data_IF_481585636045
#
_entry.id   IF_481585636045
#
_cell.length_a   1.000
_cell.length_b   1.000
_cell.length_c   1.000
_cell.angle_alpha   90.00
_cell.angle_beta   90.00
_cell.angle_gamma   90.00
#
_symmetry.space_group_name_H-M   'P 1'
#
loop_
_entity.id
_entity.type
_entity.pdbx_description
1 polymer ?
#
# COMPACT_ATOMS: atom_id res chain seq x y z
N UNK A 1 9.87 20.12 63.31
CA UNK A 1 9.19 21.06 62.70
C UNK A 1 10.21 22.10 62.35
N UNK A 2 10.47 22.20 60.81
CA UNK A 2 10.40 23.03 60.07
C UNK A 2 11.09 22.58 58.85
N UNK A 3 10.84 23.29 57.77
CA UNK A 3 11.04 22.89 55.96
C UNK A 3 11.01 24.19 55.50
N UNK A 4 11.68 24.60 54.01
CA UNK A 4 12.79 24.30 53.48
C UNK A 4 13.01 25.69 53.09
N UNK A 5 14.64 25.94 52.71
CA UNK A 5 14.90 26.95 51.86
C UNK A 5 15.36 26.06 50.44
N UNK A 6 14.88 26.77 49.82
CA UNK A 6 14.96 26.41 47.67
C UNK A 6 16.74 26.86 47.40
N UNK A 7 17.19 25.82 47.07
CA UNK A 7 18.08 25.89 46.26
C UNK A 7 17.84 25.61 44.89
N UNK A 8 17.30 26.74 44.25
CA UNK A 8 17.24 26.65 42.54
C UNK A 8 18.25 27.34 41.62
N UNK A 9 19.00 26.11 41.44
CA UNK A 9 20.08 26.50 40.55
C UNK A 9 19.67 27.03 39.40
N UNK A 10 19.88 27.69 38.68
CA UNK A 10 20.29 28.79 37.52
C UNK A 10 20.75 27.96 36.30
N UNK A 11 19.94 28.03 35.16
CA UNK A 11 20.16 27.79 34.24
C UNK A 11 21.14 28.91 33.60
N UNK A 12 22.08 28.52 33.13
CA UNK A 12 23.32 29.56 32.91
C UNK A 12 22.74 29.88 31.03
N UNK A 13 22.55 31.42 30.93
CA UNK A 13 21.95 31.95 29.92
C UNK A 13 23.13 32.32 28.43
N UNK A 14 23.71 31.11 27.78
CA UNK A 14 24.70 31.52 26.85
C UNK A 14 23.69 29.89 25.58
N UNK A 15 24.16 31.06 24.45
CA UNK A 15 23.41 29.88 23.38
C UNK A 15 21.98 30.41 22.63
N UNK A 16 21.64 31.12 22.96
CA UNK A 16 20.19 31.09 22.29
C UNK A 16 21.18 32.27 21.00
N UNK A 17 21.14 31.95 19.62
CA UNK A 17 21.46 32.82 18.38
C UNK A 17 21.89 32.16 17.68
N UNK A 18 21.05 31.28 16.74
CA UNK A 18 21.29 31.31 15.00
C UNK A 18 19.92 30.78 14.47
N UNK A 19 19.06 30.80 14.87
CA UNK A 19 17.58 31.48 13.80
C UNK A 19 18.12 32.67 13.18
N UNK A 20 17.49 32.60 12.11
CA UNK A 20 17.94 33.80 10.90
C UNK A 20 18.70 34.54 10.69
N UNK A 21 19.38 34.39 9.52
CA UNK A 21 20.02 35.32 8.24
C UNK A 21 20.58 34.42 6.81
N UNK A 22 19.68 34.29 6.60
CA UNK A 22 19.80 34.58 4.72
C UNK A 22 18.82 34.47 3.82
N UNK A 23 18.07 35.43 4.48
CA UNK A 23 16.68 35.91 3.19
C UNK A 23 17.49 37.39 2.75
N UNK A 24 17.00 37.60 1.38
CA UNK A 24 16.67 38.77 0.42
C UNK A 24 18.89 38.72 0.23
N UNK A 25 18.49 38.10 -1.13
CA UNK A 25 18.58 39.11 -2.34
C UNK A 25 18.80 38.33 -3.74
N UNK A 26 17.95 38.61 -5.26
CA UNK A 26 18.07 37.98 -5.98
C UNK A 26 16.45 37.75 -6.66
N UNK A 27 15.64 38.46 -6.70
CA UNK A 27 15.46 39.03 -8.30
C UNK A 27 14.91 38.28 -9.31
N UNK A 28 13.86 38.24 -9.06
CA UNK A 28 12.55 38.18 -10.06
C UNK A 28 13.34 37.67 -11.73
N UNK A 29 12.54 36.57 -11.82
CA UNK A 29 11.96 36.21 -13.43
C UNK A 29 10.56 35.64 -13.24
N UNK A 30 9.69 36.37 -13.60
CA UNK A 30 8.34 35.86 -13.25
C UNK A 30 7.73 35.10 -15.19
N UNK A 31 8.34 34.48 -15.54
CA UNK A 31 7.59 33.86 -16.65
C UNK A 31 6.05 33.85 -16.10
N UNK A 32 5.43 34.88 -16.37
CA UNK A 32 3.71 34.33 -16.71
C UNK A 32 3.91 33.22 -18.09
N UNK A 33 4.11 32.07 -17.34
CA UNK A 33 2.97 31.13 -18.27
C UNK A 33 1.32 31.23 -18.26
N UNK A 34 1.02 31.88 -19.81
CA UNK A 34 -0.55 31.88 -19.86
C UNK A 34 -1.03 30.69 -20.18
N UNK A 35 -1.52 30.07 -19.20
CA UNK A 35 -2.64 28.92 -19.69
C UNK A 35 -3.87 29.20 -20.51
N UNK A 36 -2.76 29.59 -22.05
CA UNK A 36 -4.67 29.72 -23.16
C UNK A 36 -5.07 28.25 -23.16
N UNK A 37 -6.62 28.08 -22.06
CA UNK A 37 -7.11 26.89 -21.58
C UNK A 37 -8.29 27.22 -23.28
N UNK A 38 -7.78 26.63 -24.39
CA UNK A 38 -8.75 26.95 -25.39
C UNK A 38 -10.24 26.08 -24.63
N UNK A 39 -11.32 26.57 -24.92
CA UNK A 39 -13.01 26.33 -24.43
C UNK A 39 -12.70 25.16 -25.26
N UNK A 40 -12.78 23.35 -24.84
CA UNK A 40 -13.93 22.54 -26.02
C UNK A 40 -14.95 22.57 -26.42
N UNK A 41 -15.14 22.81 -27.79
CA UNK A 41 -16.17 22.55 -28.91
C UNK A 41 -16.76 21.33 -28.20
N UNK A 42 -18.15 21.64 -28.11
CA UNK A 42 -19.35 20.54 -28.05
C UNK A 42 -18.96 19.83 -29.51
N UNK A 43 -18.78 18.40 -29.40
CA UNK A 43 -18.90 17.87 -30.32
C UNK A 43 -20.97 17.21 -30.59
N UNK A 44 -21.47 17.60 -31.43
CA UNK A 44 -22.73 17.50 -31.78
C UNK A 44 -22.84 15.99 -32.18
N UNK A 45 -23.35 15.08 -31.87
CA UNK A 45 -23.26 13.51 -32.03
C UNK A 45 -24.89 13.67 -32.80
N UNK A 46 -25.07 13.41 -34.24
CA UNK A 46 -26.34 13.14 -34.45
C UNK A 46 -27.04 12.49 -34.39
N UNK A 47 -28.51 12.22 -33.62
CA UNK A 47 -29.21 11.14 -33.31
C UNK A 47 -29.94 10.56 -34.83
N UNK A 48 -29.67 9.14 -34.52
CA UNK A 48 -30.04 8.52 -35.62
C UNK A 48 -31.48 8.04 -35.18
N UNK A 49 -32.97 8.08 -35.79
CA UNK A 49 -34.07 7.38 -35.40
C UNK A 49 -34.15 6.03 -35.20
N UNK A 50 -34.91 5.78 -34.62
CA UNK A 50 -35.72 4.59 -34.50
C UNK A 50 -35.70 3.28 -35.44
N UNK A 51 -35.45 2.21 -34.64
CA UNK A 51 -36.64 1.09 -34.81
C UNK A 51 -36.92 0.72 -33.56
N UNK A 52 -38.54 0.58 -33.81
CA UNK A 52 -39.51 0.00 -32.80
C UNK A 52 -39.50 -2.13 -33.39
N UNK A 53 -38.68 -2.63 -32.51
CA UNK A 53 -39.13 -4.23 -32.28
C UNK A 53 -40.30 -4.74 -30.67
N UNK A 54 -41.69 -4.42 -31.59
CA UNK A 54 -42.56 -5.11 -30.67
C UNK A 54 -41.98 -6.54 -30.15
N UNK A 55 -42.06 -7.05 -29.02
CA UNK A 55 -41.91 -8.57 -28.40
C UNK A 55 -42.14 -8.72 -26.87
N UNK A 56 -43.90 -8.89 -26.74
CA UNK A 56 -44.26 -9.28 -25.49
C UNK A 56 -43.73 -10.74 -25.20
N UNK A 57 -43.11 -11.08 -24.49
CA UNK A 57 -43.61 -12.80 -23.47
C UNK A 57 -43.24 -12.65 -22.29
N UNK A 58 -44.07 -13.18 -21.98
CA UNK A 58 -44.05 -13.17 -20.21
C UNK A 58 -43.95 -14.88 -20.37
N UNK A 59 -43.25 -15.44 -19.19
CA UNK A 59 -43.68 -16.67 -18.28
C UNK A 59 -42.69 -16.99 -17.52
N UNK A 60 -42.86 -17.13 -15.96
CA UNK A 60 -41.92 -17.44 -15.25
C UNK A 60 -42.07 -18.73 -14.75
N UNK A 61 -40.93 -19.57 -14.56
CA UNK A 61 -41.02 -20.85 -13.79
C UNK A 61 -39.67 -20.83 -13.13
N UNK A 62 -39.56 -20.85 -11.73
CA UNK A 62 -38.93 -20.98 -10.77
C UNK A 62 -37.89 -22.42 -10.90
N UNK A 63 -36.78 -22.70 -10.62
CA UNK A 63 -35.89 -23.51 -10.82
C UNK A 63 -34.72 -23.68 -10.31
N UNK A 64 -34.27 -23.50 -8.63
CA UNK A 64 -33.22 -23.66 -7.80
C UNK A 64 -32.98 -24.75 -7.54
N UNK A 65 -31.78 -24.77 -7.98
CA UNK A 65 -30.86 -26.19 -8.12
C UNK A 65 -30.35 -26.23 -6.38
N UNK A 66 -30.39 -27.53 -6.30
CA UNK A 66 -29.97 -28.32 -4.94
C UNK A 66 -28.55 -27.67 -4.70
N UNK A 67 -28.27 -26.98 -3.22
CA UNK A 67 -27.32 -27.19 -2.27
C UNK A 67 -26.28 -28.27 -2.09
N UNK A 68 -25.30 -28.27 -3.11
CA UNK A 68 -24.19 -28.75 -2.70
C UNK A 68 -23.41 -29.03 -1.32
N UNK A 69 -23.04 -29.85 -0.92
CA UNK A 69 -22.44 -29.88 0.31
C UNK A 69 -21.40 -28.74 0.47
N UNK A 70 -21.23 -27.92 1.34
CA UNK A 70 -20.43 -27.01 2.07
C UNK A 70 -19.32 -27.49 1.46
N UNK A 71 -18.48 -26.94 0.69
CA UNK A 71 -17.23 -26.53 0.48
C UNK A 71 -16.06 -26.10 1.47
N UNK A 72 -15.86 -26.95 2.52
CA UNK A 72 -14.66 -26.80 3.26
C UNK A 72 -13.42 -26.04 2.78
N UNK A 73 -12.59 -25.06 3.56
CA UNK A 73 -11.77 -24.26 2.42
C UNK A 73 -10.63 -25.02 1.89
N UNK A 74 -10.50 -25.13 0.91
CA UNK A 74 -9.39 -25.83 0.29
C UNK A 74 -8.18 -25.05 1.10
N UNK A 75 -7.11 -25.69 1.79
CA UNK A 75 -6.00 -25.41 1.81
C UNK A 75 -4.99 -25.03 0.61
N UNK A 76 -4.53 -23.86 -0.17
CA UNK A 76 -3.96 -23.39 -0.99
C UNK A 76 -2.63 -23.96 -0.97
N UNK A 77 -2.69 -24.83 -2.31
CA UNK A 77 -1.68 -25.57 -2.38
C UNK A 77 -0.52 -24.84 -3.35
N UNK A 78 0.87 -24.88 -3.51
CA UNK A 78 1.93 -23.88 -3.73
C UNK A 78 1.67 -23.55 -5.29
N UNK A 79 0.92 -24.65 -6.68
CA UNK A 79 1.22 -24.76 -7.94
C UNK A 79 0.64 -23.86 -8.92
N UNK A 80 0.49 -22.70 -8.38
CA UNK A 80 -0.92 -22.03 -8.75
C UNK A 80 -0.55 -20.60 -8.87
N UNK A 81 0.48 -20.28 -8.02
CA UNK A 81 0.51 -18.27 -8.61
C UNK A 81 1.37 -18.21 -9.90
N UNK A 82 1.14 -17.19 -10.55
CA UNK A 82 1.31 -16.39 -12.06
C UNK A 82 2.57 -15.48 -11.11
N UNK A 83 3.91 -16.08 -11.87
CA UNK A 83 4.93 -15.76 -11.91
C UNK A 83 5.45 -14.53 -13.25
N UNK A 84 5.67 -13.35 -12.64
CA UNK A 84 6.36 -12.54 -13.82
C UNK A 84 7.71 -13.15 -14.96
N UNK A 85 7.85 -12.53 -15.99
CA UNK A 85 8.79 -13.48 -16.92
C UNK A 85 10.07 -13.42 -16.23
N UNK A 86 11.38 -14.46 -16.84
CA UNK A 86 12.45 -14.55 -16.56
C UNK A 86 13.06 -14.09 -14.99
N UNK A 87 11.87 -15.08 -13.84
CA UNK A 87 12.27 -15.23 -12.67
C UNK A 87 12.99 -16.66 -12.23
N UNK A 88 13.60 -16.13 -11.52
CA UNK A 88 14.90 -17.70 -10.61
C UNK A 88 13.95 -18.60 -10.71
N UNK A 89 14.48 -20.26 -10.84
CA UNK A 89 13.90 -20.97 -10.63
C UNK A 89 13.42 -21.35 -8.97
N UNK A 90 13.84 -20.91 -7.63
CA UNK A 90 13.89 -21.27 -6.15
C UNK A 90 12.56 -20.10 -6.06
N UNK A 91 11.94 -19.22 -7.09
CA UNK A 91 10.66 -18.39 -6.63
C UNK A 91 9.90 -18.84 -6.17
N UNK A 92 9.18 -20.07 -6.62
CA UNK A 92 8.09 -20.39 -6.08
C UNK A 92 8.06 -21.17 -4.97
N UNK A 93 9.41 -21.57 -4.11
CA UNK A 93 9.99 -22.33 -3.17
C UNK A 93 9.72 -20.79 -1.73
N UNK A 94 10.30 -19.85 -2.00
CA UNK A 94 10.32 -18.41 -1.68
C UNK A 94 8.74 -17.72 -1.13
N UNK A 95 7.90 -18.32 -2.18
CA UNK A 95 6.45 -18.00 -1.87
C UNK A 95 6.29 -18.36 -1.30
N UNK A 96 6.40 -19.86 -1.56
CA UNK A 96 5.50 -20.86 -0.27
C UNK A 96 6.45 -20.73 1.05
N UNK A 97 7.80 -20.70 1.48
CA UNK A 97 8.20 -19.93 2.93
C UNK A 97 7.23 -18.79 3.39
N UNK A 98 6.86 -17.84 2.48
CA UNK A 98 6.35 -16.37 3.11
C UNK A 98 4.51 -17.16 3.38
N UNK A 99 4.10 -17.86 2.42
CA UNK A 99 2.73 -18.52 2.84
C UNK A 99 2.39 -18.78 4.12
N UNK A 100 3.31 -18.44 5.55
CA UNK A 100 2.71 -18.82 7.30
C UNK A 100 2.69 -17.53 7.01
N UNK A 101 2.77 -16.00 6.92
CA UNK A 101 2.43 -15.03 7.22
C UNK A 101 1.75 -14.19 6.05
N UNK A 102 1.77 -14.48 5.14
CA UNK A 102 1.77 -13.64 3.66
C UNK A 102 0.45 -14.64 2.94
N UNK A 103 -0.59 -14.11 2.45
CA UNK A 103 -1.64 -14.37 1.68
C UNK A 103 -1.90 -14.19 0.34
N UNK A 104 -1.64 -15.30 -0.29
CA UNK A 104 -1.67 -15.00 -1.68
C UNK A 104 -3.01 -14.44 -2.44
N UNK A 105 -2.49 -13.25 -3.04
CA UNK A 105 -4.35 -13.07 -3.58
C UNK A 105 -4.30 -12.33 -5.08
N UNK A 106 -5.20 -12.00 -5.65
CA UNK A 106 -5.61 -11.16 -7.16
C UNK A 106 -4.97 -12.11 -7.75
N UNK A 107 -6.31 -13.38 -7.99
CA UNK A 107 -5.57 -14.86 -8.95
C UNK A 107 -3.95 -15.06 -8.78
N UNK A 108 -3.70 -14.99 -7.56
CA UNK A 108 -2.37 -15.73 -7.20
C UNK A 108 -0.97 -14.56 -7.90
N UNK A 109 -1.37 -12.89 -7.88
CA UNK A 109 -0.59 -12.48 -8.70
C UNK A 109 -0.31 -11.33 -8.01
N UNK A 110 -0.09 -11.50 -6.82
CA UNK A 110 -0.10 -10.15 -5.48
C UNK A 110 0.34 -11.25 -4.19
N UNK A 111 0.91 -10.75 -3.14
CA UNK A 111 1.20 -11.22 -1.55
C UNK A 111 0.47 -9.71 -0.74
N UNK A 112 -0.21 -10.17 -0.04
CA UNK A 112 -0.53 -8.95 0.70
C UNK A 112 -0.61 -9.99 2.28
N UNK A 113 0.10 -8.87 3.07
CA UNK A 113 0.05 -8.94 4.69
C UNK A 113 -0.50 -7.95 5.71
N UNK A 114 -1.29 -7.97 6.51
CA UNK A 114 -1.91 -7.30 7.52
C UNK A 114 -0.44 -7.14 8.82
N UNK A 115 -0.30 -6.47 9.06
CA UNK A 115 1.04 -5.23 10.58
C UNK A 115 0.10 -4.83 11.36
N UNK A 116 0.36 -5.15 12.62
CA UNK A 116 -0.29 -3.95 13.46
C UNK A 116 0.82 -4.00 14.79
N UNK A 117 0.56 -2.85 15.31
CA UNK A 117 1.94 -2.22 15.95
C UNK A 117 1.00 -1.26 17.14
N UNK A 118 1.97 -1.16 18.19
CA UNK A 118 1.42 -0.80 19.53
C UNK A 118 0.52 0.85 19.42
N UNK A 119 1.50 1.64 18.26
CA UNK A 119 -0.20 3.05 17.56
C UNK A 119 1.08 3.30 16.54
N UNK A 120 0.16 4.46 16.39
CA UNK A 120 0.96 5.21 14.81
C UNK A 120 2.22 5.41 14.70
N UNK A 121 2.92 6.51 16.08
CA UNK A 121 4.14 6.03 15.28
C UNK A 121 4.84 5.36 15.31
N UNK A 122 4.56 3.77 16.00
CA UNK A 122 5.54 2.77 15.76
C UNK A 122 5.41 2.11 14.07
N UNK A 123 4.13 2.27 13.69
CA UNK A 123 3.30 2.11 12.41
C UNK A 123 3.95 2.87 11.30
N UNK A 124 3.94 4.21 11.68
CA UNK A 124 4.97 5.12 10.92
C UNK A 124 6.30 5.20 10.44
N UNK A 125 6.96 4.47 11.55
CA UNK A 125 8.75 4.52 11.97
C UNK A 125 9.13 3.15 11.09
N UNK A 126 7.73 2.12 10.66
CA UNK A 126 8.02 0.67 10.30
C UNK A 126 7.86 1.72 8.51
N UNK A 127 6.47 2.40 8.38
CA UNK A 127 6.41 2.45 7.13
C UNK A 127 7.80 3.54 6.34
N UNK A 128 8.00 4.20 7.13
CA UNK A 128 9.44 4.98 6.55
C UNK A 128 10.75 4.37 6.39
N UNK A 129 11.30 3.20 6.76
CA UNK A 129 11.87 2.25 6.69
C UNK A 129 12.17 0.95 5.24
N UNK A 130 10.50 0.98 5.03
CA UNK A 130 10.03 0.53 3.98
C UNK A 130 10.15 1.36 2.81
N UNK A 131 9.75 2.52 2.95
CA UNK A 131 9.78 3.53 1.90
C UNK A 131 11.17 3.83 1.55
N UNK A 132 11.89 4.14 1.96
CA UNK A 132 13.58 4.08 1.75
C UNK A 132 14.51 2.86 1.20
N UNK A 133 13.74 1.73 1.77
CA UNK A 133 14.00 0.38 0.94
C UNK A 133 13.68 0.45 -0.10
N UNK A 134 12.50 1.06 -0.35
CA UNK A 134 11.40 1.15 -2.03
C UNK A 134 12.12 1.74 -2.65
N UNK A 135 12.85 2.91 -2.55
CA UNK A 135 13.57 3.45 -3.42
C UNK A 135 15.06 3.00 -4.05
N UNK A 136 15.82 2.41 -2.75
CA UNK A 136 16.74 1.35 -3.34
C UNK A 136 16.03 0.42 -4.25
N UNK A 137 15.56 -0.68 -4.46
CA UNK A 137 14.97 -1.61 -5.23
C UNK A 137 14.43 -1.72 -6.21
N UNK A 138 13.72 0.08 -6.11
CA UNK A 138 12.73 0.49 -7.41
C UNK A 138 11.84 -0.19 -7.52
N UNK A 139 11.05 -0.56 -6.21
CA UNK A 139 10.12 -1.48 -5.97
C UNK A 139 8.96 -0.90 -5.17
N UNK A 140 7.91 -0.59 -5.42
CA UNK A 140 6.80 0.12 -4.33
C UNK A 140 5.58 -0.63 -4.03
N UNK A 141 5.15 -0.65 -3.12
CA UNK A 141 4.21 -1.54 -2.58
C UNK A 141 2.56 -1.04 -2.89
N UNK A 142 1.68 -1.26 -3.23
CA UNK A 142 0.21 -0.85 -2.92
C UNK A 142 0.32 -1.10 -1.26
N UNK A 143 -0.30 -0.23 -0.41
CA UNK A 143 -0.81 -0.19 0.86
C UNK A 143 -1.62 0.63 1.23
N UNK A 144 -2.18 0.44 2.93
CA UNK A 144 -3.11 1.24 3.40
C UNK A 144 -2.17 1.24 4.96
N UNK A 145 -2.98 2.55 5.12
CA UNK A 145 -2.24 2.89 7.08
C UNK A 145 -3.46 3.35 7.28
N UNK A 146 -4.33 2.89 8.57
CA UNK A 146 -5.28 3.37 9.19
C UNK A 146 -4.82 2.93 10.81
N UNK A 147 -4.44 4.23 11.41
CA UNK A 147 -3.90 4.43 12.51
C UNK A 147 -2.71 3.38 12.71
N UNK A 148 -2.54 1.94 13.89
CA UNK A 148 -1.42 1.33 13.89
C UNK A 148 -1.13 -0.24 13.06
N UNK A 149 -2.15 0.20 12.79
CA UNK A 149 -2.62 -1.23 10.93
C UNK A 149 -2.00 -0.48 9.92
N UNK A 150 -1.34 -1.61 8.99
CA UNK A 150 -0.99 -1.54 7.94
C UNK A 150 -1.15 -2.39 7.22
N UNK A 151 -1.69 -2.23 5.83
CA UNK A 151 -2.01 -3.43 5.32
C UNK A 151 -0.71 -3.59 3.85
N UNK A 152 0.23 -4.06 3.35
CA UNK A 152 1.15 -3.87 2.63
C UNK A 152 0.38 -5.24 1.34
N UNK A 153 0.14 -4.62 0.50
CA UNK A 153 0.37 -5.31 -1.09
C UNK A 153 1.24 -5.62 -2.06
N UNK A 154 2.23 -6.17 -2.24
CA UNK A 154 3.43 -6.83 -3.16
C UNK A 154 2.71 -7.04 -4.50
N UNK A 155 3.19 -6.95 -5.71
CA UNK A 155 3.14 -6.96 -6.79
C UNK A 155 4.25 -6.48 -7.85
N UNK A 156 4.21 -7.24 -8.97
CA UNK A 156 5.02 -6.56 -9.82
C UNK A 156 4.26 -6.02 -11.17
N UNK A 157 4.60 -5.34 -11.94
CA UNK A 157 3.71 -4.43 -12.60
C UNK A 157 3.76 -5.03 -14.08
N UNK A 158 5.01 -4.94 -14.19
CA UNK A 158 6.07 -5.04 -15.37
C UNK A 158 7.25 -5.91 -15.22
N UNK A 159 7.62 -7.12 -16.14
CA UNK A 159 6.02 -8.24 -16.62
C UNK A 159 5.51 -8.54 -15.23
N UNK A 160 4.20 -8.17 -16.08
CA UNK A 160 3.11 -8.60 -15.00
C UNK A 160 3.39 -9.98 -14.01
N UNK A 161 2.89 -10.28 -12.88
CA UNK A 161 3.15 -10.85 -12.19
C UNK A 161 3.57 -11.01 -10.81
N UNK A 162 3.63 -12.00 -9.54
CA UNK A 162 4.64 -12.47 -8.65
C UNK A 162 6.16 -12.55 -8.75
N UNK A 163 7.21 -11.84 -8.75
CA UNK A 163 8.33 -11.36 -8.82
C UNK A 163 9.48 -11.48 -7.76
N UNK A 164 10.53 -11.80 -7.66
CA UNK A 164 11.33 -12.17 -6.90
C UNK A 164 11.62 -10.59 -6.15
N UNK A 165 11.57 -9.35 -6.60
CA UNK A 165 11.43 -8.17 -5.77
C UNK A 165 10.11 -8.42 -4.98
N UNK A 166 8.99 -8.86 -4.72
CA UNK A 166 8.22 -8.99 -4.14
C UNK A 166 8.05 -9.77 -3.04
N UNK A 167 9.08 -11.12 -3.03
CA UNK A 167 9.51 -11.68 -2.15
C UNK A 167 10.66 -10.85 -1.35
N UNK A 168 11.38 -10.62 -2.01
CA UNK A 168 12.34 -9.79 -1.32
C UNK A 168 11.90 -8.41 -0.39
N UNK A 169 10.58 -8.00 -0.71
CA UNK A 169 10.76 -6.26 0.29
C UNK A 169 9.54 -7.27 0.79
N UNK A 170 8.35 -8.29 1.19
CA UNK A 170 8.03 -9.21 2.18
C UNK A 170 8.75 -9.49 2.82
N UNK A 171 10.31 -10.27 2.65
CA UNK A 171 11.27 -10.32 4.01
C UNK A 171 11.49 -9.70 4.12
N UNK A 172 12.21 -8.42 3.69
CA UNK A 172 12.17 -7.00 4.52
C UNK A 172 11.31 -6.77 5.48
N UNK A 173 10.16 -6.64 4.88
CA UNK A 173 9.11 -6.33 6.17
C UNK A 173 8.80 -6.75 7.26
N UNK A 174 9.08 -8.18 7.17
CA UNK A 174 9.13 -9.06 8.05
C UNK A 174 10.19 -9.10 9.45
N UNK A 175 11.27 -9.02 8.69
CA UNK A 175 12.50 -8.44 9.45
C UNK A 175 11.82 -7.26 10.07
N UNK A 176 12.06 -6.13 9.35
CA UNK A 176 11.72 -4.48 9.96
C UNK A 176 10.34 -4.54 10.86
N UNK A 177 9.20 -4.77 10.70
CA UNK A 177 8.20 -5.28 11.28
C UNK A 177 8.27 -6.07 12.84
N UNK A 178 9.24 -7.27 12.46
CA UNK A 178 10.19 -7.64 14.05
C UNK A 178 11.05 -6.62 14.84
N UNK A 179 11.48 -5.61 13.93
CA UNK A 179 12.65 -4.80 15.00
C UNK A 179 11.45 -3.64 15.92
N UNK A 180 10.36 -3.11 14.74
CA UNK A 180 9.69 -2.22 15.49
C UNK A 180 8.49 -3.15 16.41
N UNK A 181 8.53 -3.97 16.81
CA UNK A 181 7.94 -4.27 17.85
C UNK A 181 6.44 -4.56 17.13
N UNK A 182 6.30 -5.88 16.28
CA UNK A 182 4.69 -6.07 16.29
C UNK A 182 3.96 -6.86 17.27
N UNK A 183 2.94 -6.59 17.33
CA UNK A 183 1.54 -6.53 18.33
C UNK A 183 0.86 -8.02 17.48
N UNK A 184 1.50 -8.95 17.31
CA UNK A 184 1.19 -10.28 16.21
C UNK A 184 -0.52 -10.49 17.42
N UNK A 185 -1.65 -10.01 16.21
CA UNK A 185 -2.81 -10.33 16.76
C UNK A 185 -2.86 -11.82 17.11
N UNK A 186 -3.25 -12.41 18.41
CA UNK A 186 -4.12 -13.88 18.26
C UNK A 186 -5.39 -13.71 17.77
N UNK A 187 -5.48 -14.79 16.84
CA UNK A 187 -6.64 -14.53 15.83
C UNK A 187 -7.77 -14.98 17.37
#
# INVERSE_FOLDING_TARGET
>A
MTRPQNLARAIPQSFQALCERRCRTKTSLLIRRETNVRPRQAITIPHTKYALVTGFRSLSSDSRPPSGPAEQPKQNTPHDSIYAANQPADLPDRVQKLSSRWKIINKRQSIERKFQFAGFAKAWQFMSVVADECKVKKHHPRWTNVYNRVSIEWTTHDPKGLSIKDVEMAEFCDRKAAEVELKESPF
#
